data_IF_764695963734
#
_entry.id   IF_764695963734
#
_cell.length_a   1.000
_cell.length_b   1.000
_cell.length_c   1.000
_cell.angle_alpha   90.00
_cell.angle_beta   90.00
_cell.angle_gamma   90.00
#
_symmetry.space_group_name_H-M   'P 1'
#
loop_
_entity.id
_entity.type
_entity.pdbx_description
1 polymer ?
#
# COMPACT_ATOMS: atom_id res chain seq x y z
N UNK A 1 6.75 0.35 -3.57
CA UNK A 1 5.60 0.31 -2.55
C UNK A 1 4.44 -0.76 -3.05
N UNK A 2 5.15 -1.71 -2.35
CA UNK A 2 3.09 -3.24 -3.28
C UNK A 2 1.82 -2.97 -2.18
N UNK A 3 0.85 -2.61 -2.64
CA UNK A 3 -0.35 -2.87 -1.98
C UNK A 3 -0.67 -4.30 -2.40
N UNK A 4 -1.76 -4.71 -1.32
CA UNK A 4 -2.39 -5.87 -1.77
C UNK A 4 -3.19 -5.82 -1.11
N UNK A 5 -4.45 -6.17 -1.17
CA UNK A 5 -6.14 -6.05 -0.65
C UNK A 5 -5.97 -7.88 -0.32
N UNK A 6 -5.97 -7.61 1.29
CA UNK A 6 -6.22 -8.99 2.14
C UNK A 6 -7.48 -9.64 1.73
N UNK A 7 -7.12 -11.02 0.60
CA UNK A 7 -8.38 -12.08 0.43
C UNK A 7 -7.93 -13.14 0.94
N UNK A 8 -8.88 -13.50 1.04
CA UNK A 8 -9.12 -15.10 1.89
C UNK A 8 -8.95 -15.92 0.44
N UNK A 9 -9.42 -15.76 -0.79
CA UNK A 9 -9.26 -16.95 -1.51
C UNK A 9 -9.16 -15.82 -3.40
N UNK A 10 -8.21 -15.95 -3.70
CA UNK A 10 -7.95 -16.49 -5.13
C UNK A 10 -7.70 -15.06 -5.49
N UNK A 11 -7.56 -13.82 -5.68
CA UNK A 11 -7.44 -12.48 -6.92
C UNK A 11 -6.33 -11.60 -6.25
N UNK A 12 -5.10 -11.49 -6.13
CA UNK A 12 -4.49 -10.52 -5.41
C UNK A 12 -4.12 -9.52 -6.94
N UNK A 13 -5.25 -8.90 -6.37
CA UNK A 13 -4.35 -7.46 -7.18
C UNK A 13 -3.54 -6.82 -6.51
N UNK A 14 -2.16 -6.96 -7.26
CA UNK A 14 -1.19 -6.50 -6.91
C UNK A 14 -0.56 -4.67 -7.52
N UNK A 15 -0.61 -3.99 -6.87
CA UNK A 15 0.01 -2.27 -7.39
C UNK A 15 1.69 -2.44 -6.93
N UNK A 16 2.45 -2.72 -8.23
CA UNK A 16 3.86 -2.46 -8.04
C UNK A 16 4.30 -1.08 -8.24
N UNK A 17 4.61 -0.38 -7.67
CA UNK A 17 4.80 1.46 -7.60
C UNK A 17 6.29 1.51 -7.47
N UNK A 18 7.30 1.76 -8.60
CA UNK A 18 8.83 1.98 -8.39
C UNK A 18 8.61 4.13 -8.63
N UNK A 19 9.12 4.00 -6.90
CA UNK A 19 9.49 5.84 -7.04
C UNK A 19 10.82 5.85 -6.52
N UNK A 20 10.94 6.52 -8.04
CA UNK A 20 12.82 7.02 -8.19
C UNK A 20 13.13 8.41 -7.30
N UNK A 21 11.97 9.23 -7.42
CA UNK A 21 12.10 10.45 -6.89
C UNK A 21 11.19 10.39 -5.60
N UNK A 22 10.59 11.69 -5.20
CA UNK A 22 9.91 12.20 -4.27
C UNK A 22 8.52 12.91 -4.84
N UNK A 23 8.01 12.13 -5.33
CA UNK A 23 6.61 12.00 -6.26
C UNK A 23 5.93 11.55 -5.41
N UNK A 24 4.91 11.94 -4.61
CA UNK A 24 3.63 12.11 -4.49
C UNK A 24 2.43 11.45 -5.12
N UNK A 25 2.39 10.40 -4.72
CA UNK A 25 1.68 9.52 -6.10
C UNK A 25 0.41 8.98 -4.77
N UNK A 26 -0.78 9.05 -5.31
CA UNK A 26 -2.23 9.65 -4.60
C UNK A 26 -2.86 7.92 -5.08
N UNK A 27 -3.33 7.14 -4.53
CA UNK A 27 -3.72 5.65 -4.73
C UNK A 27 -5.31 5.55 -3.92
N UNK A 28 -6.81 5.64 -4.28
CA UNK A 28 -7.82 5.60 -4.08
C UNK A 28 -8.01 4.34 -3.96
N UNK A 29 -8.28 3.52 -2.60
CA UNK A 29 -8.65 2.63 -2.30
C UNK A 29 -10.17 2.04 -2.17
N UNK A 30 -10.30 1.05 -2.45
CA UNK A 30 -11.54 0.41 -2.21
C UNK A 30 -12.20 0.22 -0.55
N UNK A 31 -13.31 1.04 -0.43
CA UNK A 31 -14.31 0.72 0.95
C UNK A 31 -14.48 -0.42 1.32
N UNK A 32 -14.19 -0.81 2.90
CA UNK A 32 -14.06 -1.66 3.58
C UNK A 32 -13.40 -3.06 2.59
N UNK A 33 -12.08 -2.61 2.35
CA UNK A 33 -10.98 -3.87 2.12
C UNK A 33 -9.88 -3.92 2.90
N UNK A 34 -9.93 -4.82 3.57
CA UNK A 34 -8.22 -4.73 4.27
C UNK A 34 -7.08 -4.85 3.42
N UNK A 35 -6.23 -3.86 3.73
CA UNK A 35 -4.96 -3.79 2.52
C UNK A 35 -3.71 -4.43 3.53
N UNK A 36 -2.32 -4.88 2.84
CA UNK A 36 -1.33 -5.37 3.42
C UNK A 36 -0.44 -3.83 2.38
N UNK A 37 0.57 -3.41 3.34
CA UNK A 37 1.62 -2.56 2.80
C UNK A 37 2.71 -3.08 2.83
N UNK A 38 3.51 -3.22 1.76
CA UNK A 38 5.12 -3.25 2.13
C UNK A 38 5.72 -2.14 0.96
N UNK A 39 6.94 -1.77 1.79
CA UNK A 39 7.92 -1.01 1.36
C UNK A 39 9.27 -1.73 1.03
N UNK A 40 9.93 -1.33 -0.16
CA UNK A 40 11.64 -1.67 0.27
C UNK A 40 12.41 -0.14 -0.30
N UNK A 41 13.52 -0.06 -0.32
CA UNK A 41 14.27 1.25 -1.33
C UNK A 41 15.44 0.11 -1.81
N UNK A 42 16.18 1.06 -2.61
CA UNK A 42 16.97 1.06 -4.00
C UNK A 42 17.87 1.62 -3.54
N UNK A 43 18.42 1.75 -2.95
CA UNK A 43 19.77 2.78 -2.83
C UNK A 43 20.76 3.30 -4.28
N UNK A 44 20.72 4.76 -4.20
CA UNK A 44 21.33 5.20 -5.59
C UNK A 44 22.51 4.42 -6.19
N UNK A 45 22.22 3.64 -7.10
CA UNK A 45 23.96 3.06 -7.78
C UNK A 45 23.69 1.76 -7.46
N UNK A 46 22.79 1.05 -6.44
CA UNK A 46 22.88 -0.31 -5.84
C UNK A 46 22.31 -1.15 -7.19
N UNK A 47 22.66 -2.33 -7.69
CA UNK A 47 22.14 -3.01 -8.14
C UNK A 47 20.69 -3.82 -8.00
N UNK A 48 20.61 -4.08 -6.73
CA UNK A 48 19.84 -4.93 -5.46
C UNK A 48 19.03 -4.20 -4.87
N UNK A 49 17.66 -4.18 -4.86
CA UNK A 49 17.01 -4.12 -3.92
C UNK A 49 17.22 -4.32 -2.25
N UNK A 50 16.69 -3.57 -1.33
CA UNK A 50 16.75 -4.46 0.15
C UNK A 50 15.11 -5.53 -0.01
N UNK A 51 15.46 -6.08 0.97
CA UNK A 51 14.32 -6.53 1.66
C UNK A 51 12.98 -5.77 1.87
N UNK A 52 12.23 -6.46 1.39
CA UNK A 52 11.11 -5.74 2.02
C UNK A 52 10.64 -5.78 3.19
N UNK A 53 10.05 -4.44 3.90
CA UNK A 53 9.31 -4.44 5.20
C UNK A 53 8.71 -5.25 5.55
N UNK A 54 8.50 -5.34 6.94
CA UNK A 54 7.50 -6.16 7.97
C UNK A 54 6.30 -5.65 7.28
N UNK A 55 5.02 -6.31 6.97
CA UNK A 55 3.60 -6.08 6.16
C UNK A 55 3.35 -4.81 7.66
N UNK A 56 2.46 -3.99 6.81
CA UNK A 56 1.67 -3.44 7.78
C UNK A 56 0.49 -3.44 7.23
N UNK A 57 -0.56 -3.46 7.96
CA UNK A 57 -2.17 -3.87 7.50
C UNK A 57 -3.01 -2.48 8.22
N UNK A 58 -3.90 -2.72 7.16
CA UNK A 58 -5.03 -1.34 7.54
C UNK A 58 -6.02 -1.86 6.51
N UNK A 59 -7.41 -1.58 7.01
CA UNK A 59 -8.82 -1.82 6.97
C UNK A 59 -9.14 -0.27 6.71
N UNK A 60 -9.67 -0.37 5.23
CA UNK A 60 -10.40 0.66 5.20
C UNK A 60 -12.12 0.90 5.70
N UNK A 61 -12.32 2.28 5.66
CA UNK A 61 -13.62 2.19 6.64
C UNK A 61 -14.80 2.09 5.58
N UNK A 62 -16.17 1.64 5.77
CA UNK A 62 -17.01 1.04 5.00
C UNK A 62 -17.69 2.09 4.08
N UNK A 63 -17.46 3.39 4.25
CA UNK A 63 -17.90 4.09 3.36
C UNK A 63 -16.51 5.46 3.26
N UNK A 64 -16.44 5.91 2.13
CA UNK A 64 -15.30 7.04 1.55
C UNK A 64 -15.40 8.11 2.84
N UNK A 65 -16.49 8.39 3.86
CA UNK A 65 -16.81 8.82 4.94
C UNK A 65 -15.95 8.96 6.14
N UNK A 66 -14.91 9.84 5.90
CA UNK A 66 -13.80 9.89 7.08
C UNK A 66 -14.58 9.78 8.19
N UNK A 67 -13.85 8.80 8.97
CA UNK A 67 -14.51 8.57 10.45
C UNK A 67 -13.31 9.27 11.27
N UNK A 68 -13.53 10.44 11.75
CA UNK A 68 -13.13 11.79 12.35
C UNK A 68 -13.28 13.05 11.88
N UNK A 69 -14.18 13.46 11.85
CA UNK A 69 -14.49 15.22 12.10
C UNK A 69 -15.92 15.42 12.72
N UNK A 70 -15.97 15.15 13.81
CA UNK A 70 -16.96 16.12 14.64
C UNK A 70 -16.38 15.68 16.11
N UNK A 71 -15.28 17.17 16.16
CA UNK A 71 -15.08 17.79 17.75
C UNK A 71 -13.57 17.95 17.38
#
# INVERSE_FOLDING_TARGET
MILKPYQPCGTVKEFDTNFTYVQQSEFYLEPNIKYVFQVRCQETGKRYWQPWSSPFFHKTPETGLKEGSYC
#
